data_IF_681524784703
#
_entry.id   IF_681524784703
#
_cell.length_a   1.000
_cell.length_b   1.000
_cell.length_c   1.000
_cell.angle_alpha   90.00
_cell.angle_beta   90.00
_cell.angle_gamma   90.00
#
_symmetry.space_group_name_H-M   'P 1'
#
loop_
_entity.id
_entity.type
_entity.pdbx_description
1 polymer ?
#
# COMPACT_ATOMS: atom_id res chain seq x y z
N UNK A 1 -11.73 -20.75 -20.00
CA UNK A 1 -10.32 -20.47 -19.31
C UNK A 1 -10.90 -19.06 -19.13
N UNK A 2 -10.43 -18.37 -17.41
CA UNK A 2 -10.65 -17.33 -17.30
C UNK A 2 -9.79 -16.34 -17.70
N UNK A 3 -10.01 -15.21 -18.34
CA UNK A 3 -8.95 -14.62 -19.18
C UNK A 3 -8.34 -13.37 -18.05
N UNK A 4 -6.96 -13.48 -18.12
CA UNK A 4 -6.18 -12.62 -17.14
C UNK A 4 -6.85 -11.02 -17.34
N UNK A 5 -7.10 -10.61 -15.86
CA UNK A 5 -8.51 -9.27 -15.64
C UNK A 5 -7.13 -8.16 -15.28
N UNK A 6 -6.64 -6.78 -15.65
CA UNK A 6 -6.21 -6.10 -14.92
C UNK A 6 -6.43 -5.79 -13.28
N UNK A 7 -5.84 -6.00 -12.34
CA UNK A 7 -6.46 -5.65 -10.78
C UNK A 7 -5.51 -4.34 -10.15
N UNK A 8 -4.71 -4.07 -11.02
CA UNK A 8 -4.29 -2.51 -10.32
C UNK A 8 -3.06 -2.21 -11.31
N UNK A 9 -3.05 -0.64 -11.62
CA UNK A 9 -2.16 -0.01 -12.22
C UNK A 9 -1.62 1.25 -11.16
N UNK A 10 -0.28 1.48 -11.05
CA UNK A 10 -0.42 2.14 -10.11
C UNK A 10 0.43 3.24 -11.65
N UNK A 11 0.15 4.31 -11.82
CA UNK A 11 0.85 5.40 -13.02
C UNK A 11 1.87 6.15 -12.29
N UNK A 12 1.50 6.95 -11.18
CA UNK A 12 2.83 7.60 -10.22
C UNK A 12 2.59 6.89 -8.63
N UNK A 13 3.85 6.38 -8.05
CA UNK A 13 3.84 5.80 -6.65
C UNK A 13 5.06 6.33 -6.00
N UNK A 14 5.17 7.60 -5.41
CA UNK A 14 6.10 7.91 -4.49
C UNK A 14 5.89 7.96 -2.97
N UNK A 15 6.82 7.29 -2.14
CA UNK A 15 6.65 7.32 -1.20
C UNK A 15 8.44 7.59 -0.37
N UNK A 16 8.37 8.86 0.59
CA UNK A 16 9.58 9.47 0.82
C UNK A 16 9.62 9.01 2.50
N UNK A 17 10.75 7.82 2.70
CA UNK A 17 10.51 7.55 4.27
C UNK A 17 11.80 8.96 4.89
N UNK A 18 11.56 9.45 5.97
CA UNK A 18 12.54 10.29 6.65
C UNK A 18 12.36 10.09 7.92
N UNK A 19 12.94 8.98 8.19
CA UNK A 19 13.03 8.88 9.83
C UNK A 19 13.86 9.91 10.78
N UNK A 20 12.93 10.42 11.93
CA UNK A 20 13.17 11.36 13.07
C UNK A 20 14.92 10.91 13.51
N UNK A 21 15.65 11.78 13.46
CA UNK A 21 16.63 11.94 14.48
C UNK A 21 18.08 11.53 13.35
N UNK A 22 18.04 11.84 11.70
CA UNK A 22 18.59 11.89 11.18
C UNK A 22 18.83 13.73 10.80
N UNK A 23 19.71 13.74 10.59
CA UNK A 23 20.59 15.60 10.09
C UNK A 23 19.92 16.95 9.83
N UNK A 24 18.83 15.97 8.99
CA UNK A 24 17.82 16.89 8.38
C UNK A 24 16.17 16.44 8.40
N UNK A 25 15.50 16.96 9.75
CA UNK A 25 13.75 16.58 9.58
C UNK A 25 13.47 16.82 8.97
N UNK A 26 13.09 16.32 7.73
CA UNK A 26 12.38 16.47 6.56
C UNK A 26 10.79 15.31 7.08
N UNK A 27 9.98 15.88 6.87
CA UNK A 27 8.47 15.30 6.36
C UNK A 27 8.78 13.88 5.92
N UNK A 28 7.99 13.04 6.50
CA UNK A 28 7.55 11.94 5.23
C UNK A 28 6.75 12.05 4.63
N UNK A 29 6.37 11.90 3.13
CA UNK A 29 5.40 12.15 2.61
C UNK A 29 4.95 10.60 1.63
N UNK A 30 3.81 10.52 1.31
CA UNK A 30 3.19 9.80 0.03
C UNK A 30 2.56 10.30 -1.32
N UNK A 31 2.53 9.81 -2.49
CA UNK A 31 1.63 10.20 -3.13
C UNK A 31 2.00 9.24 -4.07
N UNK A 32 0.54 8.95 -4.64
CA UNK A 32 -0.25 7.44 -4.98
C UNK A 32 -1.27 8.17 -6.06
N UNK A 33 -0.90 7.96 -7.37
CA UNK A 33 -2.35 8.11 -8.56
C UNK A 33 -2.13 6.61 -9.34
N UNK A 34 -3.50 5.98 -9.50
CA UNK A 34 -3.58 4.54 -10.31
C UNK A 34 -4.55 4.74 -11.07
N UNK A 35 -5.17 3.46 -10.94
CA UNK A 35 -6.27 2.53 -11.81
C UNK A 35 -6.41 1.50 -10.95
N UNK A 36 -7.56 1.10 -10.10
CA UNK A 36 -7.82 -0.51 -9.68
C UNK A 36 -8.91 -0.98 -10.00
N UNK A 37 -9.33 -2.10 -9.89
CA UNK A 37 -10.44 -3.18 -10.15
C UNK A 37 -11.38 -3.32 -8.88
N UNK A 38 -12.63 -2.91 -9.24
CA UNK A 38 -13.86 -3.07 -8.36
C UNK A 38 -14.06 -4.50 -7.86
N UNK A 39 -13.11 -5.51 -8.78
CA UNK A 39 -12.48 -6.83 -8.02
C UNK A 39 -12.14 -7.04 -6.81
N UNK A 40 -11.48 -5.91 -6.82
CA UNK A 40 -10.27 -6.13 -5.43
C UNK A 40 -10.96 -6.03 -4.16
N UNK A 41 -11.82 -5.29 -4.62
CA UNK A 41 -12.92 -4.08 -3.32
C UNK A 41 -13.93 -5.16 -2.48
N UNK A 42 -14.49 -6.11 -3.22
CA UNK A 42 -15.77 -7.11 -3.47
C UNK A 42 -17.09 -7.06 -3.39
N UNK A 43 -17.35 -5.75 -2.73
CA UNK A 43 -18.32 -4.99 -2.12
C UNK A 43 -19.19 -5.15 -3.23
N UNK A 44 -18.91 -4.52 -4.13
CA UNK A 44 -19.51 -4.34 -5.36
C UNK A 44 -19.91 -5.67 -6.54
N UNK A 45 -20.83 -6.09 -6.04
CA UNK A 45 -21.76 -7.30 -7.11
C UNK A 45 -21.17 -7.07 -8.67
N UNK A 46 -21.08 -5.42 -9.04
CA UNK A 46 -20.78 -5.39 -10.28
C UNK A 46 -19.88 -5.81 -10.85
N UNK A 47 -20.21 -6.13 -12.75
CA UNK A 47 -19.67 -7.11 -13.44
C UNK A 47 -17.57 -7.13 -13.05
N UNK A 48 -17.03 -7.88 -13.15
CA UNK A 48 -15.20 -7.76 -12.84
C UNK A 48 -14.59 -7.50 -13.71
N UNK A 49 -15.21 -6.52 -14.51
CA UNK A 49 -14.21 -5.44 -15.63
C UNK A 49 -13.97 -3.85 -15.34
N UNK A 50 -14.96 -3.62 -14.43
CA UNK A 50 -14.85 -2.34 -14.69
C UNK A 50 -13.52 -1.87 -13.29
N UNK A 51 -13.21 -0.70 -13.56
CA UNK A 51 -12.00 0.30 -13.39
C UNK A 51 -12.39 1.47 -12.58
N UNK A 52 -11.98 1.93 -11.56
CA UNK A 52 -11.98 3.02 -11.01
C UNK A 52 -10.33 4.01 -10.82
N UNK A 53 -10.21 4.82 -10.99
CA UNK A 53 -9.08 5.84 -11.05
C UNK A 53 -9.42 6.14 -9.30
N UNK A 54 -7.70 6.27 -8.89
CA UNK A 54 -7.96 6.35 -7.54
C UNK A 54 -6.84 7.44 -7.57
N UNK A 55 -6.63 8.32 -6.38
CA UNK A 55 -5.27 9.46 -6.19
C UNK A 55 -5.24 9.37 -4.87
N UNK A 56 -4.05 9.49 -4.05
CA UNK A 56 -3.80 9.72 -2.62
C UNK A 56 -3.05 10.31 -2.46
N UNK A 57 -2.60 11.21 -1.41
CA UNK A 57 -1.70 12.07 -0.89
C UNK A 57 -1.64 12.46 0.83
N UNK A 58 -0.36 12.27 0.87
CA UNK A 58 -0.45 12.19 2.39
C UNK A 58 1.16 12.67 2.80
N UNK A 59 0.60 12.80 4.15
CA UNK A 59 2.43 12.72 5.30
C UNK A 59 2.76 11.74 6.42
N UNK A 60 3.58 11.72 7.07
CA UNK A 60 3.94 10.89 7.88
C UNK A 60 5.21 11.33 8.53
N UNK A 61 5.26 10.04 9.19
CA UNK A 61 6.35 9.85 10.43
C UNK A 61 7.21 8.90 9.90
N UNK A 62 8.19 8.62 10.38
CA UNK A 62 8.96 7.65 10.15
C UNK A 62 10.08 7.53 11.44
N UNK A 63 10.24 6.43 12.38
CA UNK A 63 10.93 6.26 12.94
C UNK A 63 12.19 4.91 13.68
N UNK A 64 13.60 4.96 13.36
CA UNK A 64 13.88 3.91 13.62
C UNK A 64 14.20 3.52 15.47
N UNK A 65 14.08 2.39 16.08
CA UNK A 65 14.69 2.17 17.38
C UNK A 65 15.95 2.73 17.16
N UNK A 66 15.90 3.46 18.82
CA UNK A 66 16.92 3.44 19.79
C UNK A 66 18.39 2.52 19.61
N UNK A 67 17.71 1.53 19.64
CA UNK A 67 18.74 -0.28 20.02
C UNK A 67 19.40 0.09 19.26
N UNK A 68 21.17 -0.19 19.79
CA UNK A 68 22.25 -0.90 18.74
C UNK A 68 22.29 -1.24 17.37
N UNK A 69 21.55 -2.88 18.15
CA UNK A 69 21.56 -4.21 16.89
C UNK A 69 20.83 -3.68 16.05
N UNK A 70 19.36 -3.23 16.40
CA UNK A 70 18.68 -2.84 15.32
C UNK A 70 18.51 -1.81 14.96
N UNK A 71 19.33 -0.81 14.79
CA UNK A 71 19.73 0.73 14.31
C UNK A 71 19.71 0.34 12.88
N UNK A 72 18.89 0.82 11.85
CA UNK A 72 19.17 1.06 10.63
C UNK A 72 18.64 -0.51 10.16
N UNK A 73 18.06 -1.32 10.65
CA UNK A 73 17.54 -2.47 10.11
C UNK A 73 15.98 -2.68 10.27
N UNK A 74 15.55 -1.49 11.35
CA UNK A 74 14.16 -1.53 11.40
C UNK A 74 13.47 -0.26 11.59
N UNK A 75 12.48 0.25 10.63
CA UNK A 75 11.89 1.17 10.40
C UNK A 75 10.57 0.99 10.77
N UNK A 76 9.65 1.91 11.90
CA UNK A 76 8.41 2.27 12.30
C UNK A 76 7.93 3.22 11.61
N UNK A 77 6.55 3.26 10.71
CA UNK A 77 6.14 4.63 10.11
C UNK A 77 5.22 4.14 10.20
N UNK A 78 4.39 5.42 10.10
CA UNK A 78 2.87 6.16 9.68
C UNK A 78 2.63 7.08 8.75
N UNK A 79 1.36 6.82 8.15
CA UNK A 79 0.87 7.81 7.10
C UNK A 79 -0.21 8.31 7.05
N UNK A 80 -1.00 9.56 7.39
CA UNK A 80 -2.32 9.88 7.38
C UNK A 80 -2.87 10.59 5.44
N UNK A 81 -3.17 9.65 4.68
CA UNK A 81 -3.56 10.66 3.64
C UNK A 81 -4.99 10.50 3.47
N UNK A 82 -5.20 11.97 2.91
CA UNK A 82 -6.42 11.75 1.96
C UNK A 82 -6.63 10.78 0.59
N UNK A 83 -7.31 10.06 0.44
CA UNK A 83 -7.98 9.52 -0.64
C UNK A 83 -8.69 10.13 -1.67
N UNK A 84 -9.06 10.29 -2.94
CA UNK A 84 -10.06 10.36 -3.99
C UNK A 84 -10.40 9.45 -4.94
N UNK A 85 -11.04 8.48 -4.75
CA UNK A 85 -11.77 7.81 -5.93
C UNK A 85 -13.12 8.23 -6.96
N UNK A 86 -12.81 8.17 -8.07
CA UNK A 86 -13.46 8.05 -9.63
C UNK A 86 -14.08 6.88 -10.23
N UNK A 87 -15.30 7.02 -10.62
CA UNK A 87 -15.84 5.86 -11.41
C UNK A 87 -17.11 6.07 -11.25
N UNK A 88 -17.66 5.97 -12.32
CA UNK A 88 -19.47 5.82 -12.81
C UNK A 88 -20.04 4.62 -12.10
N UNK A 89 -19.64 3.62 -11.33
CA UNK A 89 -20.13 2.77 -10.96
C UNK A 89 -20.39 3.33 -9.31
N UNK A 90 -19.72 4.14 -9.19
CA UNK A 90 -20.16 4.80 -7.45
C UNK A 90 -21.16 5.26 -7.63
N UNK A 91 -22.42 5.60 -6.70
CA UNK A 91 -23.57 6.02 -7.15
C UNK A 91 -23.62 7.55 -6.29
N UNK A 92 -22.14 8.57 -6.43
CA UNK A 92 -21.89 9.86 -6.62
C UNK A 92 -21.02 9.89 -7.94
N UNK A 93 -20.71 8.74 -8.20
CA UNK A 93 -19.52 9.47 -9.57
C UNK A 93 -17.83 9.46 -8.80
N UNK A 94 -17.71 9.40 -7.30
CA UNK A 94 -16.86 9.55 -6.73
C UNK A 94 -17.08 9.44 -5.26
N UNK A 95 -16.14 9.25 -4.46
CA UNK A 95 -15.65 9.09 -3.28
C UNK A 95 -14.50 9.79 -2.35
N UNK A 96 -14.24 10.37 -1.59
CA UNK A 96 -13.46 10.97 -0.81
C UNK A 96 -13.44 10.56 0.34
N UNK A 97 -12.07 10.41 1.12
CA UNK A 97 -11.39 9.54 2.18
C UNK A 97 -10.25 9.42 2.52
N UNK A 98 -10.07 8.98 3.90
CA UNK A 98 -8.77 9.11 4.62
C UNK A 98 -8.05 7.69 4.35
N UNK A 99 -6.64 7.34 4.40
CA UNK A 99 -6.23 6.16 4.50
C UNK A 99 -5.46 6.69 5.81
N UNK A 100 -5.32 5.52 7.36
CA UNK A 100 -4.63 6.06 8.05
C UNK A 100 -3.73 4.50 7.86
N UNK A 101 -2.31 4.33 7.28
CA UNK A 101 -1.19 3.51 7.22
C UNK A 101 -0.35 3.44 8.77
N UNK A 102 -0.10 2.24 9.06
CA UNK A 102 1.24 2.08 9.99
C UNK A 102 1.83 0.93 9.51
N UNK A 103 3.11 1.05 9.39
CA UNK A 103 4.09 0.00 8.95
C UNK A 103 5.47 -0.33 9.32
N UNK A 104 5.97 -1.42 9.13
CA UNK A 104 7.13 -1.71 9.76
C UNK A 104 8.24 -2.58 8.85
N UNK A 105 9.06 -2.18 8.59
CA UNK A 105 9.99 -2.15 7.64
C UNK A 105 11.47 -2.90 8.61
N UNK A 106 11.30 -4.28 8.27
CA UNK A 106 12.36 -4.94 8.87
C UNK A 106 13.63 -5.72 7.44
N UNK A 107 14.55 -5.43 7.99
CA UNK A 107 15.72 -6.19 7.09
C UNK A 107 16.34 -7.38 8.34
N UNK A 108 16.17 -8.50 7.58
CA UNK A 108 16.20 -9.69 8.41
C UNK A 108 17.99 -9.87 8.20
N UNK A 109 18.38 -9.80 6.82
CA UNK A 109 19.66 -10.19 6.25
C UNK A 109 20.16 -8.77 5.17
N UNK A 110 20.67 -9.03 5.02
CA UNK A 110 21.30 -8.15 3.39
C UNK A 110 20.33 -8.26 2.37
N UNK A 111 20.49 -9.68 2.30
CA UNK A 111 19.25 -10.20 1.20
C UNK A 111 17.34 -10.40 1.02
N UNK A 112 17.23 -10.22 2.38
CA UNK A 112 15.93 -10.40 3.00
C UNK A 112 15.84 -8.66 3.60
N UNK A 113 14.22 -8.87 3.34
CA UNK A 113 13.58 -7.97 3.86
C UNK A 113 12.15 -8.24 3.96
N UNK A 114 11.36 -7.68 5.06
CA UNK A 114 9.84 -7.94 5.66
C UNK A 114 9.68 -6.60 6.01
N UNK A 115 8.12 -6.78 5.35
CA UNK A 115 7.65 -5.59 5.59
C UNK A 115 6.01 -5.75 6.06
N UNK A 116 5.77 -5.31 7.06
CA UNK A 116 4.47 -5.20 7.45
C UNK A 116 3.34 -4.64 7.68
N UNK A 117 2.00 -4.04 7.11
CA UNK A 117 1.43 -2.96 6.65
C UNK A 117 0.13 -3.42 7.50
N UNK A 118 -0.13 -2.32 7.79
CA UNK A 118 -2.07 -1.93 8.74
C UNK A 118 -2.33 -0.76 7.73
N UNK A 119 -3.22 -0.99 6.99
CA UNK A 119 -3.94 0.10 6.47
C UNK A 119 -5.48 0.56 6.78
N UNK A 120 -5.60 1.31 6.93
CA UNK A 120 -7.45 1.61 7.62
C UNK A 120 -7.80 2.49 6.57
N UNK A 121 -8.71 2.35 5.77
CA UNK A 121 -9.32 3.36 4.84
C UNK A 121 -10.65 3.87 5.07
N UNK A 122 -11.16 4.77 5.21
CA UNK A 122 -12.32 5.07 5.78
C UNK A 122 -12.96 6.61 4.73
N UNK A 123 -14.02 6.20 3.95
CA UNK A 123 -14.64 7.13 2.76
C UNK A 123 -15.86 8.09 3.84
N UNK A 124 -15.77 8.99 4.10
CA UNK A 124 -16.73 10.02 4.42
C UNK A 124 -17.98 11.30 3.51
N UNK A 125 -17.08 11.32 2.32
CA UNK A 125 -18.16 11.58 1.36
C UNK A 125 -18.05 10.70 -0.08
N UNK A 126 -19.52 10.83 -0.71
CA UNK A 126 -19.99 9.46 -1.28
C UNK A 126 -20.42 8.64 -1.31
N UNK A 127 -19.88 7.52 -1.46
CA UNK A 127 -20.20 6.56 -0.83
C UNK A 127 -19.33 5.66 0.44
N UNK A 128 -20.26 5.87 1.79
CA UNK A 128 -19.33 5.37 2.77
C UNK A 128 -18.98 4.30 2.92
N UNK A 129 -18.02 4.12 2.97
CA UNK A 129 -17.05 2.41 3.19
C UNK A 129 -16.02 2.78 3.95
N UNK A 130 -15.66 1.63 4.58
CA UNK A 130 -14.24 1.36 5.10
C UNK A 130 -13.65 0.51 5.05
N UNK A 131 -12.26 -0.28 4.93
CA UNK A 131 -11.65 -1.04 4.38
C UNK A 131 -9.97 -0.88 5.35
N UNK A 132 -10.17 -1.73 6.86
CA UNK A 132 -9.34 -2.25 6.96
C UNK A 132 -8.45 -3.62 6.66
N UNK A 133 -7.42 -3.46 5.87
CA UNK A 133 -6.87 -3.97 5.42
C UNK A 133 -5.32 -4.30 5.97
N UNK A 134 -4.87 -5.65 5.99
CA UNK A 134 -3.31 -6.05 6.70
C UNK A 134 -2.55 -6.52 5.48
N UNK A 135 -1.30 -5.95 5.05
CA UNK A 135 -0.75 -7.04 4.28
C UNK A 135 0.76 -7.28 4.97
N UNK A 136 1.39 -8.53 4.22
CA UNK A 136 2.80 -8.77 4.61
C UNK A 136 3.13 -8.99 3.39
N UNK A 137 4.57 -8.42 3.25
CA UNK A 137 5.39 -8.49 1.92
C UNK A 137 6.70 -9.16 1.98
N UNK A 138 7.49 -10.34 1.89
CA UNK A 138 8.79 -10.32 1.76
C UNK A 138 9.50 -9.85 0.82
N UNK A 139 10.40 -9.90 0.61
CA UNK A 139 11.39 -9.68 -0.62
C UNK A 139 12.88 -10.38 0.01
N UNK A 140 13.21 -11.09 -1.36
CA UNK A 140 14.43 -12.07 -1.09
C UNK A 140 15.32 -11.26 -2.64
N UNK A 141 16.31 -10.78 -2.16
CA UNK A 141 17.49 -9.98 -3.39
C UNK A 141 18.21 -11.66 -3.84
N UNK A 142 17.63 -11.84 -4.87
CA UNK A 142 18.39 -13.37 -5.62
C UNK A 142 19.75 -13.10 -6.07
N UNK A 143 19.91 -12.03 -6.73
CA UNK A 143 21.27 -10.65 -7.32
C UNK A 143 20.65 -9.35 -6.92
N UNK A 144 21.99 -8.70 -7.21
CA UNK A 144 21.84 -7.31 -6.82
C UNK A 144 20.98 -6.70 -7.45
N UNK A 145 20.25 -7.48 -8.97
CA UNK A 145 19.20 -6.39 -9.71
C UNK A 145 17.89 -7.11 -9.68
N UNK A 146 17.70 -8.07 -8.90
CA UNK A 146 16.61 -8.89 -8.84
C UNK A 146 17.01 -10.05 -8.09
N UNK A 147 15.15 -9.57 -7.18
CA UNK A 147 14.28 -9.63 -5.96
C UNK A 147 13.36 -10.44 -6.35
N UNK A 148 13.46 -11.85 -5.02
CA UNK A 148 11.68 -12.05 -5.80
C UNK A 148 10.92 -11.19 -4.62
N UNK A 149 9.38 -11.43 -4.70
CA UNK A 149 8.61 -10.97 -3.77
C UNK A 149 7.76 -11.41 -3.60
N UNK A 150 7.26 -11.52 -2.21
CA UNK A 150 6.11 -11.96 -2.04
C UNK A 150 4.80 -11.47 -1.70
N UNK A 151 3.97 -11.18 -1.34
CA UNK A 151 3.09 -10.32 -0.87
C UNK A 151 1.83 -11.03 -0.61
N UNK A 152 1.38 -11.05 0.73
CA UNK A 152 -0.04 -11.43 0.99
C UNK A 152 -0.92 -10.54 1.52
N UNK A 153 -1.73 -10.17 1.25
CA UNK A 153 -2.85 -9.31 1.74
C UNK A 153 -4.24 -9.75 2.42
N UNK A 154 -4.76 -8.93 3.47
CA UNK A 154 -6.49 -10.12 3.99
C UNK A 154 -6.99 -8.09 3.94
N UNK A 155 -8.24 -8.42 3.61
CA UNK A 155 -9.25 -7.47 3.89
C UNK A 155 -10.16 -7.86 4.53
N UNK A 156 -10.18 -7.46 6.21
CA UNK A 156 -11.37 -8.03 7.01
C UNK A 156 -12.48 -7.67 6.85
N UNK A 157 -12.68 -7.23 6.07
CA UNK A 157 -14.53 -6.82 5.64
C UNK A 157 -14.97 -7.58 4.89
N UNK A 158 -13.99 -8.19 3.72
CA UNK A 158 -14.61 -8.59 2.24
C UNK A 158 -13.85 -10.02 2.16
N UNK A 159 -13.77 -10.14 3.76
CA UNK A 159 -13.10 -11.84 3.40
C UNK A 159 -12.18 -11.39 2.29
N UNK A 160 -11.72 -10.65 1.91
CA UNK A 160 -10.57 -11.13 0.41
C UNK A 160 -9.36 -11.14 0.81
N UNK A 161 -9.07 -12.46 0.25
CA UNK A 161 -7.68 -12.68 0.65
C UNK A 161 -6.91 -12.93 -0.87
N UNK A 162 -5.81 -11.97 -1.14
CA UNK A 162 -4.72 -11.83 -2.35
C UNK A 162 -3.13 -12.44 -1.59
N UNK A 163 -2.84 -13.18 -2.72
CA UNK A 163 -1.59 -13.52 -2.18
C UNK A 163 -1.00 -13.56 -4.02
N UNK A 164 0.10 -12.57 -3.96
CA UNK A 164 0.64 -12.07 -5.04
C UNK A 164 2.21 -12.59 -5.24
N UNK A 165 2.37 -13.09 -6.05
CA UNK A 165 4.48 -13.82 -6.44
C UNK A 165 4.95 -12.12 -7.77
N UNK A 166 6.09 -11.95 -7.15
CA UNK A 166 6.29 -11.39 -8.42
C UNK A 166 8.13 -11.18 -8.57
N UNK A 167 8.70 -10.69 -9.43
CA UNK A 167 10.13 -10.72 -9.50
C UNK A 167 10.17 -8.71 -9.44
N UNK A 168 11.13 -8.20 -8.71
CA UNK A 168 11.78 -6.74 -9.11
C UNK A 168 13.14 -7.21 -9.65
N UNK A 169 13.10 -6.20 -10.43
CA UNK A 169 14.48 -5.67 -11.57
C UNK A 169 14.57 -4.36 -11.19
N UNK A 170 15.96 -4.33 -10.73
CA UNK A 170 16.63 -2.92 -10.55
C UNK A 170 17.41 -2.69 -11.52
N UNK A 171 17.53 -1.16 -11.77
CA UNK A 171 17.92 -1.13 -13.13
C UNK A 171 19.22 0.19 -13.02
#
# INVERSE_FOLDING_TARGET
MKSPKLQEIHFIQMTSLHPIGQFLNKASWRFDVGVKSLLTEKVFKEDPGILFGFSSFGFGVASEPFYYFSRYSLIFYSFLDVRGDISNSFQRGYRLGSIATIGMLCRITERFSFHLIGDYRSYSFGDKQYFPEFSIQGNYLLTERIALEFQYRKNYFTSLEETKFGAKLYF
#
